data_IF_047074770911
#
_entry.id   IF_047074770911
#
_cell.length_a   1.000
_cell.length_b   1.000
_cell.length_c   1.000
_cell.angle_alpha   90.00
_cell.angle_beta   90.00
_cell.angle_gamma   90.00
#
_symmetry.space_group_name_H-M   'P 1'
#
loop_
_entity.id
_entity.type
_entity.pdbx_description
1 polymer ?
#
# COMPACT_ATOMS: atom_id res chain seq x y z
N UNK A 1 6.57 -6.68 -31.47
CA UNK A 1 6.18 -5.12 -30.58
C UNK A 1 6.30 -5.75 -29.43
N UNK A 2 6.28 -4.97 -28.70
CA UNK A 2 6.45 -5.32 -27.19
C UNK A 2 5.27 -5.80 -26.78
N UNK A 3 4.88 -6.24 -25.88
CA UNK A 3 3.63 -6.41 -25.00
C UNK A 3 3.23 -5.03 -24.20
N UNK A 4 1.94 -5.05 -24.21
CA UNK A 4 1.61 -4.06 -22.92
C UNK A 4 1.99 -4.57 -21.89
N UNK A 5 2.12 -4.10 -20.45
CA UNK A 5 1.77 -4.30 -18.83
C UNK A 5 1.02 -5.88 -19.12
N UNK A 6 -0.73 -5.24 -19.33
CA UNK A 6 -1.46 -6.12 -19.09
C UNK A 6 -1.33 -7.62 -20.04
N UNK A 7 -1.37 -7.29 -21.33
CA UNK A 7 -1.15 -8.29 -22.18
C UNK A 7 0.11 -9.08 -21.39
N UNK A 8 1.00 -9.02 -21.05
CA UNK A 8 2.30 -9.92 -20.47
C UNK A 8 2.29 -10.31 -19.13
N UNK A 9 1.43 -9.24 -18.17
CA UNK A 9 1.06 -10.12 -17.09
C UNK A 9 -0.24 -11.46 -17.40
N UNK A 10 -1.10 -11.34 -18.25
CA UNK A 10 -1.93 -12.45 -18.58
C UNK A 10 -1.64 -13.43 -19.92
N UNK A 11 -0.34 -12.80 -19.87
CA UNK A 11 0.28 -14.00 -21.22
C UNK A 11 0.99 -15.18 -19.72
N UNK A 12 1.86 -14.60 -18.77
CA UNK A 12 2.20 -15.12 -18.21
C UNK A 12 1.18 -16.29 -17.32
N UNK A 13 0.01 -15.79 -16.49
CA UNK A 13 -0.90 -16.17 -16.06
C UNK A 13 -1.53 -17.58 -16.61
N UNK A 14 -1.91 -17.24 -17.85
CA UNK A 14 -1.96 -18.10 -19.22
C UNK A 14 -1.18 -19.94 -19.70
N UNK A 15 -0.04 -19.15 -18.73
CA UNK A 15 1.09 -20.16 -19.21
C UNK A 15 2.06 -20.36 -20.41
N UNK A 16 1.49 -18.53 -21.32
CA UNK A 16 2.04 -18.75 -22.44
C UNK A 16 3.31 -17.68 -22.11
N UNK A 17 4.28 -17.73 -22.61
CA UNK A 17 5.38 -17.31 -23.28
C UNK A 17 5.61 -15.51 -23.04
N UNK A 18 5.68 -14.58 -21.97
CA UNK A 18 5.57 -13.25 -22.59
C UNK A 18 6.79 -12.66 -22.80
N UNK A 19 6.98 -11.44 -23.57
CA UNK A 19 8.03 -10.64 -24.09
C UNK A 19 9.04 -10.29 -23.45
N UNK A 20 8.78 -10.54 -21.99
CA UNK A 20 9.74 -10.79 -20.66
C UNK A 20 8.66 -10.89 -19.32
N UNK A 21 9.50 -11.08 -18.34
CA UNK A 21 9.07 -11.56 -16.70
C UNK A 21 8.34 -10.34 -16.74
N UNK A 22 6.88 -10.99 -16.29
CA UNK A 22 6.15 -9.82 -15.37
C UNK A 22 6.41 -9.26 -14.31
N UNK A 23 6.49 -7.72 -13.69
CA UNK A 23 7.32 -7.47 -12.71
C UNK A 23 5.98 -7.37 -11.39
N UNK A 24 6.15 -7.30 -10.69
CA UNK A 24 5.06 -7.35 -9.64
C UNK A 24 5.67 -7.50 -8.07
N UNK A 25 4.92 -6.60 -7.37
CA UNK A 25 4.97 -6.92 -5.90
C UNK A 25 3.85 -6.76 -5.00
N UNK A 26 3.93 -7.18 -3.69
CA UNK A 26 2.70 -6.56 -2.78
C UNK A 26 2.93 -5.36 -2.32
N UNK A 27 3.69 -4.25 -2.53
CA UNK A 27 3.77 -3.29 -2.24
C UNK A 27 5.16 -2.67 -1.79
N UNK A 28 5.51 -1.23 -1.97
CA UNK A 28 6.42 -0.30 -1.86
C UNK A 28 5.99 0.62 -0.30
N UNK A 29 7.25 0.46 0.22
CA UNK A 29 7.22 1.31 1.72
C UNK A 29 7.55 3.30 0.76
N UNK A 30 6.65 3.59 2.36
CA UNK A 30 6.24 4.75 2.07
C UNK A 30 7.65 5.75 1.87
N UNK A 31 8.84 5.31 1.95
CA UNK A 31 9.82 6.08 1.77
C UNK A 31 10.40 6.21 0.47
N UNK A 32 9.85 5.09 -0.11
CA UNK A 32 10.32 4.73 -1.63
C UNK A 32 9.49 5.19 -2.55
N UNK A 33 7.84 5.14 -2.29
CA UNK A 33 6.95 5.89 -2.70
C UNK A 33 7.26 7.36 -2.59
N UNK A 34 7.08 7.41 -1.41
CA UNK A 34 7.68 9.26 -1.60
C UNK A 34 8.83 9.98 -2.35
N UNK A 35 9.68 9.52 -2.65
CA UNK A 35 10.88 9.46 -3.44
C UNK A 35 10.36 9.21 -4.87
N UNK A 36 9.61 8.59 -5.42
CA UNK A 36 9.10 8.21 -6.70
C UNK A 36 8.28 9.19 -7.04
N UNK A 37 7.37 9.64 -6.31
CA UNK A 37 6.32 10.31 -6.57
C UNK A 37 6.00 11.97 -5.93
N UNK A 38 6.86 12.32 -5.21
CA UNK A 38 7.52 13.67 -5.24
C UNK A 38 6.26 14.33 -4.05
N UNK A 39 5.42 13.03 -3.49
CA UNK A 39 4.71 13.01 -2.24
C UNK A 39 5.08 12.56 -1.06
N UNK A 40 4.34 13.60 -0.30
CA UNK A 40 4.41 12.98 1.37
C UNK A 40 3.62 12.46 1.65
N UNK A 41 3.72 11.24 1.54
CA UNK A 41 2.59 9.92 2.12
C UNK A 41 2.74 10.46 3.81
N UNK A 42 1.63 10.16 4.31
CA UNK A 42 0.88 9.85 5.70
C UNK A 42 1.40 8.20 6.28
N UNK A 43 2.34 7.90 7.27
CA UNK A 43 2.39 6.64 7.71
C UNK A 43 1.15 5.75 7.29
N UNK A 44 1.86 4.35 6.49
CA UNK A 44 0.06 3.54 6.40
C UNK A 44 -0.75 3.36 7.32
N UNK A 45 -0.35 3.41 8.77
CA UNK A 45 -0.69 3.47 9.78
C UNK A 45 -2.05 4.30 9.55
N UNK A 46 -3.37 3.65 9.53
CA UNK A 46 -4.16 4.43 9.78
C UNK A 46 -5.05 5.02 11.57
N UNK A 47 -3.69 4.42 12.27
CA UNK A 47 -3.49 5.42 13.86
C UNK A 47 -2.42 6.43 13.53
N UNK A 48 -2.26 6.71 12.80
CA UNK A 48 -1.47 8.07 12.99
C UNK A 48 -2.92 9.41 13.18
N UNK A 49 -2.85 8.88 14.65
CA UNK A 49 -4.35 10.31 15.25
C UNK A 49 -4.34 11.70 14.45
N UNK A 50 -2.88 12.13 13.48
CA UNK A 50 -2.81 13.21 13.04
C UNK A 50 -4.29 13.79 11.80
N UNK A 51 -4.48 12.42 10.94
CA UNK A 51 -5.51 12.82 9.94
C UNK A 51 -6.67 12.82 10.22
N UNK A 52 -7.26 13.81 9.93
CA UNK A 52 -8.77 14.31 10.11
C UNK A 52 -9.64 13.48 9.40
N UNK A 53 -8.99 12.24 8.55
CA UNK A 53 -10.05 11.57 7.81
C UNK A 53 -8.94 10.37 7.38
N UNK A 54 -8.84 9.02 8.07
CA UNK A 54 -8.11 7.94 7.44
C UNK A 54 -8.46 7.52 6.46
N UNK A 55 -9.94 7.29 6.10
CA UNK A 55 -10.18 7.38 4.71
C UNK A 55 -9.84 7.64 3.74
N UNK A 56 -9.69 8.83 3.36
CA UNK A 56 -9.34 9.63 2.99
C UNK A 56 -7.79 9.54 2.39
N UNK A 57 -7.13 9.66 3.50
CA UNK A 57 -5.70 9.46 3.54
C UNK A 57 -5.41 8.16 3.13
N UNK A 58 -5.66 6.95 3.18
CA UNK A 58 -5.54 5.44 2.61
C UNK A 58 -5.86 5.03 1.13
N UNK A 59 -6.66 6.59 1.01
CA UNK A 59 -7.26 6.31 -0.54
C UNK A 59 -6.23 6.84 -1.33
N UNK A 60 -5.91 8.02 -0.93
CA UNK A 60 -4.39 9.03 -1.29
C UNK A 60 -3.41 8.37 -1.54
N UNK A 61 -2.97 7.48 0.09
CA UNK A 61 -1.75 6.77 -0.37
C UNK A 61 -1.64 5.68 -1.33
N UNK A 62 -2.57 5.19 -1.64
CA UNK A 62 -3.12 3.89 -2.73
C UNK A 62 -3.25 4.51 -4.12
N UNK A 63 -3.62 5.91 -4.03
CA UNK A 63 -3.70 6.16 -5.30
C UNK A 63 -1.63 6.39 -5.93
N UNK A 64 -0.61 7.32 -4.56
CA UNK A 64 0.38 7.21 -4.64
C UNK A 64 1.20 6.27 -5.15
N UNK A 65 0.83 4.69 -3.99
CA UNK A 65 1.66 3.46 -4.34
C UNK A 65 1.60 2.97 -6.28
N UNK A 66 0.15 3.23 -6.57
CA UNK A 66 -0.15 2.73 -7.62
C UNK A 66 1.11 3.43 -8.96
N UNK A 67 1.07 5.15 -8.69
CA UNK A 67 1.37 5.81 -9.76
C UNK A 67 2.99 5.90 -9.46
N UNK A 68 3.30 5.03 -8.01
CA UNK A 68 4.93 4.71 -7.86
C UNK A 68 5.14 3.43 -8.83
N UNK A 69 4.01 2.24 -8.30
CA UNK A 69 4.29 1.06 -9.28
C UNK A 69 3.91 1.36 -10.83
N UNK A 70 3.51 2.81 -11.42
CA UNK A 70 3.54 2.82 -12.63
C UNK A 70 4.72 2.96 -13.18
N UNK A 71 4.94 4.11 -12.56
CA UNK A 71 6.50 4.84 -13.13
C UNK A 71 7.78 3.89 -12.69
N UNK A 72 7.71 2.36 -12.14
CA UNK A 72 8.50 1.53 -12.28
C UNK A 72 8.56 0.85 -13.19
N UNK A 73 7.24 0.70 -13.64
CA UNK A 73 7.53 -0.15 -14.83
C UNK A 73 6.43 -1.94 -14.84
N UNK A 74 5.39 -1.80 -13.66
CA UNK A 74 5.22 -2.83 -12.84
C UNK A 74 4.01 -3.13 -13.76
N UNK A 75 3.34 -4.52 -14.04
CA UNK A 75 3.28 -5.23 -14.86
C UNK A 75 1.39 -5.52 -14.03
N UNK A 76 1.89 -5.40 -12.93
CA UNK A 76 0.60 -5.76 -12.45
C UNK A 76 0.90 -5.04 -10.39
N UNK A 77 -0.21 -4.37 -9.74
CA UNK A 77 -0.77 -3.79 -9.00
C UNK A 77 -1.16 -4.81 -8.02
N UNK A 78 -1.22 -4.77 -6.92
CA UNK A 78 -2.02 -5.81 -6.04
C UNK A 78 -3.15 -4.71 -5.30
N UNK A 79 -3.94 -5.29 -5.70
CA UNK A 79 -5.36 -4.60 -5.24
C UNK A 79 -5.86 -4.92 -3.54
N UNK A 80 -5.30 -4.60 -3.17
CA UNK A 80 -4.98 -4.73 -1.22
C UNK A 80 -6.36 -4.21 -0.67
N UNK A 81 -7.32 -4.81 -0.36
CA UNK A 81 -8.27 -4.22 0.37
C UNK A 81 -7.80 -3.90 1.87
N UNK A 82 -7.67 -2.70 2.16
CA UNK A 82 -7.16 -2.42 3.64
C UNK A 82 -8.10 -2.50 4.43
N UNK A 83 -7.82 -3.60 5.33
CA UNK A 83 -8.70 -4.36 6.11
C UNK A 83 -9.41 -3.24 7.08
N UNK A 84 -8.25 -2.11 7.50
CA UNK A 84 -8.68 -1.50 8.43
C UNK A 84 -9.35 -0.32 8.39
N UNK A 85 -10.14 -0.59 7.02
CA UNK A 85 -11.09 0.53 6.31
C UNK A 85 -12.61 -0.23 6.48
N UNK A 86 -12.37 -0.96 7.06
CA UNK A 86 -14.00 -1.80 6.69
C UNK A 86 -15.09 -1.30 7.25
N UNK A 87 -14.47 -0.51 8.78
CA UNK A 87 -15.53 -0.17 9.23
C UNK A 87 -15.03 2.07 9.71
N UNK A 88 -15.55 2.69 9.07
CA UNK A 88 -15.31 4.41 9.34
C UNK A 88 -15.67 4.83 10.93
N UNK A 89 -16.32 3.50 11.63
CA UNK A 89 -16.62 3.94 12.84
C UNK A 89 -15.26 3.22 13.91
N UNK A 90 -14.14 2.29 13.67
CA UNK A 90 -13.43 2.19 14.06
C UNK A 90 -12.26 2.79 14.66
N UNK A 91 -12.06 2.41 16.14
CA UNK A 91 -11.47 3.66 16.58
C UNK A 91 -10.15 2.43 17.38
N UNK A 92 -8.62 2.74 17.55
CA UNK A 92 -7.96 1.69 17.34
C UNK A 92 -7.76 2.19 19.43
N UNK A 93 -7.43 1.02 20.16
CA UNK A 93 -7.56 0.95 21.56
C UNK A 93 -5.83 1.43 21.67
N UNK A 94 -5.54 2.01 22.31
CA UNK A 94 -4.26 2.23 22.15
C UNK A 94 -3.39 1.63 23.49
N UNK A 95 -2.37 1.17 23.24
CA UNK A 95 -1.70 0.61 24.72
C UNK A 95 -0.94 1.31 25.16
N UNK A 96 -0.02 2.31 24.16
CA UNK A 96 1.01 3.53 24.31
C UNK A 96 1.20 4.51 22.87
N UNK A 97 1.83 5.33 22.97
CA UNK A 97 1.70 6.16 22.05
C UNK A 97 1.81 5.60 20.37
N UNK A 98 2.65 4.41 20.47
CA UNK A 98 3.20 3.70 19.30
C UNK A 98 2.21 2.30 19.10
N UNK A 99 1.66 1.70 19.94
CA UNK A 99 0.97 0.79 20.62
C UNK A 99 -0.02 0.63 20.67
N UNK A 100 -1.12 -0.58 19.58
CA UNK A 100 -2.50 -0.18 19.94
C UNK A 100 -3.03 -2.01 19.28
N UNK A 101 -4.44 -1.98 19.95
CA UNK A 101 -4.94 -2.90 19.36
C UNK A 101 -5.60 -2.73 18.52
N UNK A 102 -5.95 -3.37 17.21
CA UNK A 102 -6.91 -3.10 15.92
C UNK A 102 -8.11 -3.65 16.31
N UNK A 103 -9.27 -3.69 15.11
CA UNK A 103 -10.62 -4.41 15.36
C UNK A 103 -10.72 -5.98 15.95
N UNK A 104 -9.45 -6.62 15.36
CA UNK A 104 -9.21 -8.25 15.32
C UNK A 104 -8.53 -8.42 16.60
N UNK A 105 -8.35 -8.10 17.37
CA UNK A 105 -7.55 -7.79 18.56
C UNK A 105 -5.80 -8.28 18.45
N UNK A 106 -5.14 -7.61 17.07
CA UNK A 106 -3.62 -7.96 16.83
C UNK A 106 -3.47 -6.19 17.51
N UNK A 107 -1.96 -6.78 18.23
CA UNK A 107 -1.34 -5.60 19.03
C UNK A 107 -0.12 -5.40 17.97
N UNK A 108 -0.39 -4.30 17.34
CA UNK A 108 0.25 -3.45 16.58
C UNK A 108 1.28 -2.37 17.04
N UNK A 109 2.52 -2.59 16.50
CA UNK A 109 3.30 -0.98 17.05
C UNK A 109 3.54 -0.14 15.69
N UNK A 110 3.52 0.96 15.55
CA UNK A 110 3.56 1.86 14.70
C UNK A 110 5.32 2.38 14.82
N UNK A 111 5.90 2.20 13.53
CA UNK A 111 7.56 2.64 13.84
C UNK A 111 7.98 3.96 12.53
N UNK A 112 8.28 4.73 13.31
CA UNK A 112 8.60 6.00 12.83
C UNK A 112 9.56 6.18 11.25
N UNK A 113 10.17 5.01 11.81
CA UNK A 113 12.00 5.13 10.77
C UNK A 113 11.31 4.64 9.30
N UNK A 114 10.29 3.65 9.45
CA UNK A 114 9.89 3.18 8.30
C UNK A 114 8.71 3.61 7.89
N UNK A 115 7.78 3.99 8.93
CA UNK A 115 6.44 4.46 8.54
C UNK A 115 5.29 3.18 8.03
N UNK A 116 5.87 2.53 8.71
CA UNK A 116 5.45 1.02 8.81
C UNK A 116 4.51 0.65 9.66
N UNK A 117 3.92 -0.38 9.93
CA UNK A 117 3.11 -1.14 11.00
C UNK A 117 3.20 -2.71 11.29
N UNK A 118 3.25 -3.12 11.96
CA UNK A 118 3.83 -4.56 12.35
C UNK A 118 2.57 -4.63 13.53
#
# INVERSE_FOLDING_TARGET
>A
MPMSHRERFFSAVDLKEPDMVPITDMGLDSPIVEAITGKRLGGFSLVAGSEKDPWEASIRNRIALSRACLKLGFDAIPAMSDYSLCSKKYKPSFISKNRYIDEWGRKLESRQETKTTW
#
